data_IF_122737848477
#
_entry.id   IF_122737848477
#
_cell.length_a   1.000
_cell.length_b   1.000
_cell.length_c   1.000
_cell.angle_alpha   90.00
_cell.angle_beta   90.00
_cell.angle_gamma   90.00
#
_symmetry.space_group_name_H-M   'P 1'
#
loop_
_entity.id
_entity.type
_entity.pdbx_description
1 polymer ?
#
# COMPACT_ATOMS: atom_id res chain seq x y z
N UNK A 1 -4.17 15.29 -10.12
CA UNK A 1 -3.56 13.56 -9.26
C UNK A 1 -4.18 12.60 -9.45
N UNK A 2 -4.27 11.64 -10.20
CA UNK A 2 -4.56 10.48 -10.10
C UNK A 2 -4.25 9.27 -9.18
N UNK A 3 -5.32 8.98 -7.94
CA UNK A 3 -4.87 8.03 -7.20
C UNK A 3 -5.51 6.69 -7.66
N UNK A 4 -4.26 5.57 -8.26
CA UNK A 4 -4.49 4.79 -8.81
C UNK A 4 -4.39 3.56 -7.95
N UNK A 5 -5.33 2.79 -7.54
CA UNK A 5 -5.42 1.81 -6.62
C UNK A 5 -4.64 0.34 -6.94
N UNK A 6 -3.73 0.06 -6.29
CA UNK A 6 -2.84 -1.05 -6.45
C UNK A 6 -3.30 -2.11 -6.66
N UNK A 7 -3.34 -3.33 -7.20
CA UNK A 7 -3.87 -4.07 -7.61
C UNK A 7 -3.35 -5.61 -6.74
N UNK A 8 -2.01 -5.63 -6.30
CA UNK A 8 -1.23 -6.61 -5.68
C UNK A 8 -1.23 -6.28 -4.31
N UNK A 9 -2.26 -6.36 -3.69
CA UNK A 9 -1.61 -6.10 -2.52
C UNK A 9 -2.72 -7.24 -1.46
N UNK A 10 -2.41 -7.39 -0.29
CA UNK A 10 -3.11 -8.28 0.64
C UNK A 10 -3.88 -7.16 1.79
N UNK A 11 -4.99 -6.45 1.99
CA UNK A 11 -5.15 -6.15 3.30
C UNK A 11 -5.25 -7.22 4.64
N UNK A 12 -5.32 -6.55 5.38
CA UNK A 12 -5.10 -7.15 6.96
C UNK A 12 -6.55 -7.09 7.83
N UNK A 13 -6.93 -7.85 8.73
CA UNK A 13 -8.38 -7.42 9.38
C UNK A 13 -7.90 -6.01 10.16
N UNK A 14 -6.48 -5.61 10.63
CA UNK A 14 -6.32 -3.95 10.91
C UNK A 14 -5.91 -3.17 9.94
N UNK A 15 -6.49 -3.07 9.26
CA UNK A 15 -6.68 -2.29 7.71
C UNK A 15 -5.06 -2.14 7.26
N UNK A 16 -4.21 -3.09 8.10
CA UNK A 16 -2.68 -2.90 7.23
C UNK A 16 -2.71 -3.72 5.89
N UNK A 17 -1.67 -3.33 5.21
CA UNK A 17 -1.63 -3.65 3.73
C UNK A 17 -0.22 -4.18 3.61
N UNK A 18 -0.27 -5.58 3.12
CA UNK A 18 1.04 -6.14 2.28
C UNK A 18 1.30 -5.89 1.05
N UNK A 19 1.90 -4.58 0.38
CA UNK A 19 2.12 -4.54 -1.04
C UNK A 19 2.58 -5.77 -1.29
N UNK A 20 2.56 -6.67 -2.58
CA UNK A 20 3.28 -7.59 -3.06
C UNK A 20 3.94 -7.08 -4.14
N UNK A 21 3.85 -5.73 -4.94
CA UNK A 21 4.28 -4.93 -5.66
C UNK A 21 5.28 -5.03 -6.49
N UNK A 22 6.83 -5.12 -5.66
CA UNK A 22 7.93 -5.31 -5.49
C UNK A 22 8.29 -6.37 -4.38
N UNK A 23 9.86 -6.62 -4.88
CA UNK A 23 10.29 -7.90 -3.48
C UNK A 23 10.35 -7.58 -1.94
N UNK A 24 10.75 -6.31 -1.91
CA UNK A 24 10.26 -6.39 -0.74
C UNK A 24 9.38 -6.36 0.42
N UNK A 25 8.07 -6.95 -0.28
CA UNK A 25 6.88 -7.22 0.09
C UNK A 25 6.08 -6.53 1.83
N UNK A 26 6.36 -5.25 1.74
CA UNK A 26 6.00 -3.96 2.66
C UNK A 26 4.69 -4.60 3.46
N UNK A 27 4.78 -4.50 4.68
CA UNK A 27 3.62 -4.06 5.58
C UNK A 27 3.89 -3.35 5.97
N UNK A 28 2.73 -2.23 5.50
CA UNK A 28 2.10 -0.97 5.67
C UNK A 28 1.11 -0.32 6.18
N UNK A 29 1.14 0.38 7.54
CA UNK A 29 0.48 0.45 8.33
C UNK A 29 -0.65 1.75 7.83
N UNK A 30 -1.75 1.85 8.51
CA UNK A 30 -3.11 3.06 7.66
C UNK A 30 -2.47 4.10 8.38
N UNK A 31 -2.28 5.29 6.83
CA UNK A 31 -2.00 6.25 6.56
C UNK A 31 -0.31 6.52 6.68
N UNK A 32 0.24 5.25 6.49
CA UNK A 32 2.00 4.98 6.27
C UNK A 32 1.93 4.50 4.73
N UNK A 33 3.37 4.85 4.42
CA UNK A 33 3.86 4.93 3.14
C UNK A 33 4.78 3.69 3.35
N UNK A 34 5.03 2.69 1.80
CA UNK A 34 6.13 1.55 2.30
C UNK A 34 7.56 2.33 2.06
N UNK A 35 8.45 1.59 2.13
CA UNK A 35 9.92 1.66 1.82
C UNK A 35 10.12 2.54 0.19
N UNK A 36 9.16 2.25 -0.68
CA UNK A 36 9.34 3.00 -2.08
C UNK A 36 8.82 4.21 -1.90
N UNK A 37 8.39 4.82 -0.99
CA UNK A 37 7.60 6.10 -0.81
C UNK A 37 6.32 6.42 -1.53
N UNK A 38 6.06 5.80 -2.31
CA UNK A 38 5.31 5.93 -3.59
C UNK A 38 3.66 5.31 -3.37
N UNK A 39 3.96 4.66 -2.46
CA UNK A 39 2.67 3.28 -2.71
C UNK A 39 1.98 3.51 -0.86
N UNK A 40 0.79 4.34 -0.94
CA UNK A 40 0.16 4.40 0.51
C UNK A 40 -0.45 3.81 1.11
N UNK A 41 -0.66 3.54 2.09
CA UNK A 41 -1.64 2.61 2.23
C UNK A 41 -2.96 3.50 3.44
N UNK A 42 -4.15 3.73 2.21
CA UNK A 42 -4.70 4.22 2.64
C UNK A 42 -6.48 3.76 3.41
N UNK A 43 -6.71 3.50 4.62
CA UNK A 43 -8.02 2.68 5.37
C UNK A 43 -7.83 1.31 4.70
N UNK A 44 -6.84 0.71 4.71
CA UNK A 44 -6.84 -0.64 3.90
C UNK A 44 -6.80 -0.80 2.63
N UNK A 45 -6.50 0.15 1.72
CA UNK A 45 -6.52 0.42 0.27
C UNK A 45 -5.07 0.80 0.36
N UNK A 46 -4.25 0.00 -0.96
CA UNK A 46 -3.12 0.56 -1.48
C UNK A 46 -2.94 1.26 -2.46
N UNK A 47 -2.34 2.59 -2.44
CA UNK A 47 -2.49 3.51 -3.46
C UNK A 47 -1.02 3.93 -3.94
N UNK A 48 -1.13 4.02 -5.19
CA UNK A 48 -0.07 4.53 -5.88
C UNK A 48 0.45 6.05 -5.97
N UNK A 49 1.17 6.86 -6.03
CA UNK A 49 1.46 8.52 -5.70
C UNK A 49 3.09 8.48 -6.62
N UNK A 50 2.36 8.91 -8.10
CA UNK A 50 2.84 9.11 -9.22
C UNK A 50 3.03 10.92 -9.65
#
# INVERSE_FOLDING_TARGET
MSLIEALYYETREDQRVRCRLCPHHCLIDVGASGICQVRSNRGGQLYTEN
#
